data_IF_195980858901
#
_entry.id   IF_195980858901
#
_cell.length_a   1.000
_cell.length_b   1.000
_cell.length_c   1.000
_cell.angle_alpha   90.00
_cell.angle_beta   90.00
_cell.angle_gamma   90.00
#
_symmetry.space_group_name_H-M   'P 1'
#
loop_
_entity.id
_entity.type
_entity.pdbx_description
1 polymer ?
#
# COMPACT_ATOMS: atom_id res chain seq x y z
N UNK A 1 -27.70 -14.75 -26.85
CA UNK A 1 -26.48 -14.90 -26.74
C UNK A 1 -26.29 -13.33 -26.13
N UNK A 2 -27.19 -12.60 -25.03
CA UNK A 2 -26.92 -11.30 -25.06
C UNK A 2 -26.44 -11.22 -23.67
N UNK A 3 -25.47 -11.95 -23.01
CA UNK A 3 -25.40 -11.36 -21.62
C UNK A 3 -23.86 -11.42 -21.72
N UNK A 4 -22.77 -11.18 -22.45
CA UNK A 4 -21.68 -10.87 -22.17
C UNK A 4 -21.15 -9.69 -22.39
N UNK A 5 -21.85 -8.88 -22.72
CA UNK A 5 -21.59 -7.43 -23.28
C UNK A 5 -21.58 -6.49 -22.20
N UNK A 6 -22.46 -6.83 -20.83
CA UNK A 6 -22.49 -6.02 -19.61
C UNK A 6 -21.92 -6.18 -18.28
N UNK A 7 -20.94 -7.20 -18.48
CA UNK A 7 -19.90 -7.36 -17.68
C UNK A 7 -18.58 -6.89 -17.71
N UNK A 8 -17.85 -6.25 -18.57
CA UNK A 8 -16.60 -5.56 -18.55
C UNK A 8 -16.54 -4.27 -18.56
N UNK A 9 -17.84 -2.68 -18.64
CA UNK A 9 -17.56 -2.14 -17.99
C UNK A 9 -17.50 -2.17 -16.38
N UNK A 10 -18.79 -2.99 -15.63
CA UNK A 10 -19.03 -2.66 -14.63
C UNK A 10 -17.36 -3.44 -13.71
N UNK A 11 -17.02 -3.99 -14.40
CA UNK A 11 -15.77 -4.91 -13.68
C UNK A 11 -14.31 -3.76 -13.91
N UNK A 12 -14.61 -2.97 -14.68
CA UNK A 12 -13.23 -2.08 -14.69
C UNK A 12 -13.99 -0.84 -14.17
N UNK A 13 -14.93 -0.37 -13.74
CA UNK A 13 -15.02 0.69 -12.69
C UNK A 13 -15.02 0.39 -11.43
N UNK A 14 -15.20 -1.13 -11.01
CA UNK A 14 -14.90 -1.52 -9.57
C UNK A 14 -13.45 -1.67 -9.37
N UNK A 15 -12.49 -2.22 -10.41
CA UNK A 15 -11.13 -2.21 -10.26
C UNK A 15 -10.77 -0.67 -10.58
N UNK A 16 -10.86 0.20 -11.03
CA UNK A 16 -10.76 1.53 -10.63
C UNK A 16 -11.17 1.98 -9.08
N UNK A 17 -12.18 2.01 -8.68
CA UNK A 17 -12.82 1.87 -7.57
C UNK A 17 -11.75 1.64 -6.58
N UNK A 18 -11.52 0.09 -6.50
CA UNK A 18 -10.76 -0.09 -5.65
C UNK A 18 -8.95 0.56 -5.58
N UNK A 19 -8.51 0.49 -6.58
CA UNK A 19 -7.22 1.40 -6.76
C UNK A 19 -7.13 2.50 -6.23
N UNK A 20 -8.56 3.02 -6.84
CA UNK A 20 -8.88 4.34 -6.41
C UNK A 20 -8.81 4.56 -4.86
N UNK A 21 -9.27 4.24 -4.49
CA UNK A 21 -9.09 4.00 -2.70
C UNK A 21 -8.03 3.75 -1.92
N UNK A 22 -7.15 2.73 -2.71
CA UNK A 22 -5.78 2.57 -2.34
C UNK A 22 -4.75 3.84 -2.48
N UNK A 23 -4.79 4.53 -3.22
CA UNK A 23 -4.38 5.61 -3.99
C UNK A 23 -4.59 6.92 -2.82
N UNK A 24 -6.09 6.96 -2.72
CA UNK A 24 -6.53 7.88 -1.31
C UNK A 24 -5.64 7.75 -0.24
N UNK A 25 -5.97 6.45 0.34
CA UNK A 25 -5.50 6.13 1.69
C UNK A 25 -3.97 6.48 1.38
N UNK A 26 -3.25 6.28 0.69
CA UNK A 26 -1.44 6.15 0.80
C UNK A 26 -1.57 7.87 0.19
N UNK A 27 -2.20 8.45 -0.04
CA UNK A 27 -2.06 9.88 0.30
C UNK A 27 -2.69 10.97 1.50
N UNK A 28 -3.22 10.18 2.24
CA UNK A 28 -3.67 10.98 3.53
C UNK A 28 -2.52 11.41 4.58
N UNK A 29 -2.43 13.04 4.32
CA UNK A 29 -1.26 14.06 4.83
C UNK A 29 -0.88 13.31 6.26
N UNK A 30 -1.63 12.24 7.09
CA UNK A 30 -1.18 11.98 8.68
C UNK A 30 -0.32 11.27 8.16
N UNK A 31 -0.10 10.29 7.17
CA UNK A 31 1.54 9.50 6.77
C UNK A 31 2.48 10.13 6.64
N UNK A 32 2.55 11.56 6.15
CA UNK A 32 3.38 12.32 5.94
C UNK A 32 4.23 13.35 7.36
N UNK A 33 2.94 13.59 7.26
CA UNK A 33 2.89 14.54 8.95
C UNK A 33 3.47 13.80 10.19
N UNK A 34 2.27 12.83 10.26
CA UNK A 34 2.53 12.10 12.20
C UNK A 34 2.95 10.57 11.82
N UNK A 35 3.52 9.33 10.76
CA UNK A 35 4.42 8.81 10.69
C UNK A 35 5.97 9.04 9.82
N UNK A 36 5.87 10.60 9.97
CA UNK A 36 7.12 10.63 9.12
C UNK A 36 7.98 9.85 8.16
N UNK A 37 6.52 9.45 7.39
CA UNK A 37 6.73 9.12 5.98
C UNK A 37 7.51 10.18 4.57
N UNK A 38 8.67 10.16 3.82
CA UNK A 38 8.89 11.11 3.54
C UNK A 38 8.28 11.59 2.44
N UNK A 39 7.67 12.54 2.01
CA UNK A 39 6.62 13.27 1.15
C UNK A 39 7.68 13.28 -0.63
N UNK A 40 8.11 12.23 -1.00
CA UNK A 40 8.46 12.00 -1.99
C UNK A 40 7.69 11.24 -2.89
N UNK A 41 8.23 10.86 -3.83
CA UNK A 41 8.09 10.29 -4.94
C UNK A 41 7.96 8.50 -4.38
N UNK A 42 9.49 8.36 -3.82
CA UNK A 42 9.44 6.97 -3.33
C UNK A 42 8.21 6.61 -2.50
N UNK A 43 8.65 7.94 -1.52
CA UNK A 43 7.71 7.81 -0.11
C UNK A 43 6.15 7.38 -0.43
N UNK A 44 5.68 8.41 -1.69
CA UNK A 44 4.21 7.94 -2.36
C UNK A 44 4.13 6.82 -3.01
N UNK A 45 4.69 6.24 -3.46
CA UNK A 45 4.85 4.50 -3.71
C UNK A 45 4.65 3.79 -2.75
N UNK A 46 5.96 3.74 -2.20
CA UNK A 46 5.95 2.57 -0.82
C UNK A 46 4.76 2.70 -0.03
N UNK A 47 4.26 4.17 0.22
CA UNK A 47 2.67 3.80 0.58
C UNK A 47 1.54 3.06 -0.16
N UNK A 48 1.60 3.35 -1.63
CA UNK A 48 0.49 2.70 -2.66
C UNK A 48 0.95 1.16 -2.29
N UNK A 49 2.41 0.26 -2.69
CA UNK A 49 2.44 -0.71 -2.47
C UNK A 49 2.40 -1.49 -1.14
N UNK A 50 2.48 -0.47 -0.33
CA UNK A 50 1.95 -1.08 1.09
C UNK A 50 0.94 -1.66 1.00
N UNK A 51 -0.55 -0.67 1.06
CA UNK A 51 -2.10 -0.74 1.22
C UNK A 51 -2.33 -1.84 -0.15
N UNK A 52 -1.46 -1.97 -1.20
CA UNK A 52 -1.77 -2.42 -2.25
C UNK A 52 -1.60 -3.78 -2.23
N UNK A 53 -0.34 -4.35 -1.36
CA UNK A 53 0.18 -6.02 -0.88
C UNK A 53 -1.44 -5.93 0.05
N UNK A 54 -1.70 -5.44 1.08
CA UNK A 54 -2.50 -5.74 2.18
C UNK A 54 -4.00 -6.19 1.48
N UNK A 55 -4.40 -5.49 0.09
CA UNK A 55 -5.70 -5.69 -0.54
C UNK A 55 -5.48 -6.79 -1.46
N UNK A 56 -4.19 -6.79 -2.02
CA UNK A 56 -4.08 -8.57 -2.98
C UNK A 56 -4.11 -9.50 -1.96
N UNK A 57 -3.48 -9.84 -0.72
CA UNK A 57 -3.29 -10.86 0.32
C UNK A 57 -5.22 -11.16 0.90
N UNK A 58 -5.50 -10.23 1.04
CA UNK A 58 -7.31 -10.23 1.44
C UNK A 58 -7.80 -10.55 0.29
N UNK A 59 -7.86 -10.31 -1.10
CA UNK A 59 -8.71 -10.80 -1.80
C UNK A 59 -7.71 -12.31 -2.48
N UNK A 60 -6.75 -12.08 -2.46
CA UNK A 60 -5.89 -13.93 -2.76
C UNK A 60 -7.11 -14.52 -2.23
N UNK A 61 -7.05 -14.85 -0.79
CA UNK A 61 -7.58 -15.42 0.26
C UNK A 61 -9.21 -16.17 -0.15
N UNK A 62 -9.82 -15.60 -1.00
CA UNK A 62 -11.18 -15.49 -1.61
C UNK A 62 -10.61 -16.43 -3.25
N UNK A 63 -11.23 -17.51 -3.51
CA UNK A 63 -11.15 -17.93 -4.99
C UNK A 63 -11.58 -17.18 -6.39
N UNK A 64 -12.70 -16.57 -5.84
CA UNK A 64 -13.94 -15.83 -6.52
C UNK A 64 -13.02 -14.42 -6.64
N UNK A 65 -12.80 -14.04 -5.76
CA UNK A 65 -11.84 -12.38 -6.06
C UNK A 65 -10.64 -12.80 -6.51
N UNK A 66 -9.78 -13.50 -6.90
CA UNK A 66 -8.38 -13.44 -7.71
C UNK A 66 -8.29 -13.20 -8.89
N UNK A 67 -9.21 -13.02 -9.94
CA UNK A 67 -9.14 -12.22 -10.90
C UNK A 67 -9.47 -10.77 -10.72
N UNK A 68 -10.06 -10.51 -9.56
CA UNK A 68 -10.10 -9.15 -9.32
C UNK A 68 -8.77 -8.50 -8.47
N UNK A 69 -8.40 -9.28 -7.77
CA UNK A 69 -7.05 -8.70 -7.37
C UNK A 69 -5.81 -8.69 -8.45
N UNK A 70 -5.83 -9.91 -9.44
CA UNK A 70 -4.80 -9.06 -10.84
C UNK A 70 -5.50 -7.88 -11.13
N UNK A 71 -6.71 -7.88 -11.58
CA UNK A 71 -7.21 -6.25 -12.33
C UNK A 71 -6.50 -5.19 -11.99
N UNK A 72 -6.71 -5.20 -10.26
CA UNK A 72 -6.47 -4.12 -9.53
C UNK A 72 -4.42 -3.83 -9.86
N UNK A 73 -3.68 -5.20 -9.87
CA UNK A 73 -2.68 -5.04 -10.19
C UNK A 73 -1.82 -4.64 -11.06
N UNK A 74 -3.14 -4.93 -12.35
CA UNK A 74 -2.60 -4.73 -13.67
C UNK A 74 -2.72 -2.79 -13.68
N UNK A 75 -3.96 -2.45 -13.11
CA UNK A 75 -4.51 -0.91 -12.84
C UNK A 75 -3.28 0.15 -12.57
N UNK A 76 -2.50 -0.60 -11.02
CA UNK A 76 -1.20 -0.22 -10.89
C UNK A 76 -0.32 -0.26 -11.44
N UNK A 77 -0.37 -1.38 -12.36
CA UNK A 77 1.57 -0.98 -13.11
C UNK A 77 0.88 0.14 -14.66
N UNK A 78 -0.27 -0.13 -14.73
CA UNK A 78 -0.81 1.12 -15.96
C UNK A 78 -0.31 2.47 -15.45
N UNK A 79 -0.83 2.56 -14.42
CA UNK A 79 -0.41 3.78 -13.16
C UNK A 79 0.37 4.00 -13.05
N UNK A 80 1.48 3.24 -12.83
CA UNK A 80 3.05 3.65 -12.49
C UNK A 80 3.72 3.47 -13.91
N UNK A 81 3.56 2.79 -14.94
CA UNK A 81 3.79 3.05 -16.56
C UNK A 81 3.50 4.71 -17.28
N UNK A 82 2.39 5.00 -16.77
CA UNK A 82 2.25 6.90 -17.44
C UNK A 82 2.91 7.47 -16.29
N UNK A 83 3.29 7.01 -14.65
CA UNK A 83 3.45 7.95 -14.20
C UNK A 83 5.46 8.29 -14.88
N UNK A 84 6.00 6.76 -15.05
CA UNK A 84 7.45 7.20 -15.53
C UNK A 84 7.35 8.57 -17.15
N UNK A 85 6.18 7.93 -17.71
CA UNK A 85 6.64 8.60 -19.27
C UNK A 85 5.70 9.99 -18.78
N UNK A 86 5.20 10.59 -17.73
CA UNK A 86 4.97 11.47 -17.33
C UNK A 86 6.44 12.32 -16.49
N UNK A 87 7.24 11.55 -16.10
CA UNK A 87 8.04 12.29 -15.60
C UNK A 87 9.29 11.90 -16.33
N UNK A 88 9.62 11.45 -17.93
CA UNK A 88 10.38 12.06 -18.82
C UNK A 88 10.81 10.91 -18.77
N UNK A 89 10.86 9.71 -18.51
CA UNK A 89 11.18 8.66 -18.85
C UNK A 89 11.50 8.03 -19.76
N UNK A 90 12.34 8.07 -21.15
CA UNK A 90 12.26 7.62 -22.20
C UNK A 90 11.45 6.59 -22.90
N UNK A 91 10.92 5.87 -23.78
CA UNK A 91 10.37 4.76 -23.86
C UNK A 91 11.33 3.58 -23.85
N UNK A 92 12.64 3.42 -24.16
CA UNK A 92 13.30 2.46 -23.90
C UNK A 92 13.95 2.05 -22.69
N UNK A 93 13.68 3.03 -21.67
CA UNK A 93 13.73 2.87 -20.39
C UNK A 93 12.93 2.31 -19.62
N UNK A 94 11.63 3.03 -19.58
CA UNK A 94 10.18 2.29 -19.15
C UNK A 94 10.53 0.55 -18.68
N UNK A 95 10.34 -0.09 -20.20
CA UNK A 95 10.30 -1.52 -18.99
C UNK A 95 11.29 -1.80 -18.11
N UNK A 96 12.60 -1.52 -18.06
CA UNK A 96 13.68 -1.63 -17.29
C UNK A 96 13.18 -1.02 -15.52
N UNK A 97 12.39 0.32 -15.55
CA UNK A 97 12.31 0.62 -14.53
C UNK A 97 11.06 -0.27 -13.99
N UNK A 98 9.79 -0.30 -14.90
CA UNK A 98 8.70 -1.14 -14.36
C UNK A 98 9.35 -2.62 -14.17
N UNK A 99 10.13 -3.15 -14.71
CA UNK A 99 10.43 -4.26 -13.78
C UNK A 99 11.07 -4.35 -12.44
N UNK A 100 12.17 -3.09 -12.27
CA UNK A 100 12.61 -2.88 -10.85
C UNK A 100 11.51 -2.39 -9.94
N UNK A 101 10.27 -1.72 -10.24
CA UNK A 101 9.24 -1.06 -9.80
C UNK A 101 8.73 -2.94 -9.33
N UNK A 102 8.66 -3.26 -10.23
CA UNK A 102 7.83 -4.77 -9.89
C UNK A 102 8.77 -5.69 -8.91
N UNK A 103 9.92 -5.17 -8.98
CA UNK A 103 10.76 -6.41 -8.28
C UNK A 103 10.57 -5.89 -6.83
N UNK A 104 10.50 -4.58 -6.46
CA UNK A 104 10.55 -4.17 -5.10
C UNK A 104 8.77 -4.43 -4.57
N UNK A 105 7.82 -4.11 -5.37
CA UNK A 105 6.49 -4.36 -5.23
C UNK A 105 6.39 -5.53 -4.62
N UNK A 106 6.89 -6.74 -5.62
CA UNK A 106 7.19 -8.21 -4.92
C UNK A 106 7.94 -8.34 -3.40
N UNK A 107 9.13 -7.71 -3.49
CA UNK A 107 9.91 -8.30 -2.75
C UNK A 107 9.57 -7.51 -1.02
N UNK A 108 8.94 -6.25 -1.20
CA UNK A 108 7.89 -5.83 -0.07
C UNK A 108 6.88 -6.45 0.09
N UNK A 109 6.03 -6.61 -0.52
CA UNK A 109 4.67 -7.61 -0.33
C UNK A 109 5.18 -9.43 0.65
N UNK A 110 5.91 -9.87 -0.03
CA UNK A 110 6.39 -11.17 0.57
C UNK A 110 7.35 -10.52 2.20
N UNK A 111 7.90 -9.76 2.34
CA UNK A 111 8.33 -9.16 3.58
C UNK A 111 6.96 -9.19 4.37
N UNK A 112 6.16 -8.07 4.20
CA UNK A 112 5.04 -7.63 4.90
C UNK A 112 3.80 -9.20 5.37
N UNK A 113 3.69 -10.03 4.23
CA UNK A 113 2.69 -11.00 4.34
C UNK A 113 3.90 -12.27 5.29
N UNK A 114 5.02 -12.34 5.24
CA UNK A 114 5.90 -13.07 6.08
C UNK A 114 6.13 -12.43 7.52
N UNK A 115 5.83 -10.59 7.53
CA UNK A 115 6.30 -10.44 9.15
C UNK A 115 4.13 -10.12 9.38
N UNK A 116 3.62 -10.34 9.27
CA UNK A 116 2.40 -10.21 9.73
C UNK A 116 1.75 -11.44 9.79
N UNK A 117 2.07 -12.95 9.59
CA UNK A 117 2.02 -14.25 9.71
C UNK A 117 3.21 -14.75 11.05
N UNK A 118 4.13 -13.71 11.40
CA UNK A 118 4.65 -14.04 12.57
C UNK A 118 4.48 -13.47 13.82
N UNK A 119 4.51 -14.28 14.60
CA UNK A 119 4.52 -14.03 16.60
C UNK A 119 4.59 -12.29 16.71
N UNK A 120 4.24 -11.73 17.28
CA UNK A 120 4.28 -10.09 17.60
C UNK A 120 4.50 -9.07 16.46
N UNK A 121 5.21 -7.95 16.88
CA UNK A 121 5.53 -6.85 15.82
C UNK A 121 6.78 -6.69 15.92
N UNK A 122 7.89 -7.26 16.31
CA UNK A 122 9.04 -6.96 16.21
C UNK A 122 9.64 -7.22 14.27
N UNK A 123 9.13 -8.28 13.88
CA UNK A 123 9.39 -8.86 12.29
C UNK A 123 8.72 -7.75 11.57
N UNK A 124 7.53 -7.24 11.93
CA UNK A 124 6.79 -6.33 10.90
C UNK A 124 7.44 -4.95 10.64
N UNK A 125 7.91 -4.98 12.56
CA UNK A 125 8.61 -3.45 12.47
C UNK A 125 10.19 -2.84 12.21
N UNK A 126 10.59 -4.25 11.34
CA UNK A 126 12.08 -4.24 11.07
C UNK A 126 11.37 -4.06 9.61
N UNK A 127 10.84 -4.76 9.15
CA UNK A 127 10.24 -5.25 7.23
C UNK A 127 9.76 -3.64 7.26
N UNK A 128 9.28 -2.66 7.92
CA UNK A 128 8.88 -0.94 7.78
C UNK A 128 9.71 -0.42 8.17
N UNK A 129 11.05 -1.10 9.09
CA UNK A 129 11.88 0.57 9.19
C UNK A 129 12.80 0.20 7.73
N UNK A 130 13.03 -1.19 7.13
CA UNK A 130 13.86 -1.16 6.11
C UNK A 130 12.95 -0.46 4.66
N UNK A 131 11.95 -0.73 4.59
CA UNK A 131 11.39 -0.72 3.55
C UNK A 131 10.67 0.44 3.25
N UNK A 132 10.01 1.21 4.00
CA UNK A 132 9.50 2.90 4.32
C UNK A 132 10.35 3.71 4.57
N UNK A 133 10.74 3.56 5.23
CA UNK A 133 12.33 4.61 6.32
C UNK A 133 13.63 4.14 5.58
N UNK A 134 14.22 3.48 4.91
CA UNK A 134 15.31 2.98 4.29
C UNK A 134 16.13 2.24 5.11
N UNK A 135 15.86 1.94 6.57
CA UNK A 135 16.87 2.03 7.58
C UNK A 135 17.14 3.04 8.06
N UNK A 136 17.01 3.63 8.21
CA UNK A 136 17.58 5.45 8.38
C UNK A 136 16.21 6.04 8.91
N UNK A 137 16.98 6.90 10.18
CA UNK A 137 15.83 7.87 10.83
C UNK A 137 15.49 8.72 9.61
N UNK A 138 13.91 9.24 9.42
CA UNK A 138 14.02 10.57 8.74
C UNK A 138 14.40 11.56 9.19
N UNK A 139 15.44 12.59 8.10
CA UNK A 139 16.35 13.30 8.25
C UNK A 139 15.16 14.61 8.80
N UNK A 140 15.31 14.73 10.66
CA UNK A 140 14.27 16.19 10.55
C UNK A 140 14.43 17.13 9.69
N UNK A 141 13.35 17.94 9.09
CA UNK A 141 13.04 18.94 7.87
C UNK A 141 13.46 20.40 8.51
N UNK A 142 13.69 20.61 10.17
CA UNK A 142 14.31 22.05 10.57
C UNK A 142 14.78 21.52 12.21
N UNK A 143 15.75 22.01 13.19
CA UNK A 143 16.40 21.98 13.98
C UNK A 143 15.85 22.10 14.75
N UNK A 144 14.39 22.85 14.72
CA UNK A 144 13.52 23.77 15.71
C UNK A 144 12.29 22.95 15.72
N UNK A 145 12.05 21.57 15.53
CA UNK A 145 10.67 20.97 15.85
C UNK A 145 10.87 20.21 16.58
N UNK A 146 10.06 19.97 17.63
CA UNK A 146 9.31 19.28 18.96
C UNK A 146 9.81 17.87 18.38
N UNK A 147 10.92 17.10 19.34
CA UNK A 147 10.84 15.66 19.02
C UNK A 147 10.02 14.82 17.81
N UNK A 148 10.90 14.51 16.75
CA UNK A 148 10.76 13.64 15.81
C UNK A 148 11.19 12.38 16.44
N UNK A 149 9.37 11.67 16.77
CA UNK A 149 9.80 9.71 17.29
C UNK A 149 11.19 9.17 16.57
N UNK A 150 11.19 8.62 17.45
CA UNK A 150 12.84 7.49 16.55
C UNK A 150 12.04 6.38 15.59
N UNK A 151 12.94 6.04 14.74
CA UNK A 151 12.64 5.33 13.70
C UNK A 151 11.77 3.83 14.28
N UNK A 152 12.52 3.47 15.40
CA UNK A 152 11.76 2.38 15.74
C UNK A 152 10.25 2.63 16.11
N UNK A 153 10.03 3.76 17.27
CA UNK A 153 8.84 4.09 17.49
C UNK A 153 7.50 4.45 16.23
N UNK A 154 8.32 5.24 14.82
CA UNK A 154 7.67 5.34 13.82
C UNK A 154 7.52 3.67 12.87
N UNK A 155 8.42 3.81 12.74
CA UNK A 155 7.63 1.71 12.66
C UNK A 155 6.98 0.84 13.26
N UNK A 156 7.17 1.24 14.49
CA UNK A 156 6.31 0.00 15.08
C UNK A 156 4.75 1.15 14.92
N UNK A 157 4.51 2.06 15.45
CA UNK A 157 3.12 2.86 15.08
C UNK A 157 3.01 2.46 13.55
N UNK A 158 3.52 2.69 12.64
CA UNK A 158 3.13 1.71 11.17
C UNK A 158 2.77 0.62 10.87
N UNK A 159 3.60 -0.25 12.02
CA UNK A 159 3.68 -1.71 12.15
C UNK A 159 1.48 -1.66 13.10
N UNK A 160 1.85 -1.19 14.24
CA UNK A 160 0.23 -1.12 14.24
C UNK A 160 -1.06 -0.79 13.39
N UNK A 161 -0.47 -0.04 12.73
CA UNK A 161 -1.41 0.74 11.68
C UNK A 161 -1.60 -1.11 10.85
N UNK A 162 -0.98 -1.08 10.05
CA UNK A 162 -0.59 -2.35 9.07
C UNK A 162 -1.49 -3.37 9.13
N UNK A 163 -1.29 -3.64 10.67
CA UNK A 163 -2.45 -4.87 11.66
C UNK A 163 -3.81 -4.41 11.74
N UNK A 164 -4.08 -3.59 11.82
CA UNK A 164 -5.31 -2.42 12.17
C UNK A 164 -5.82 -2.60 10.70
N UNK A 165 -5.11 -2.47 9.86
CA UNK A 165 -5.51 -2.50 8.22
C UNK A 165 -6.03 -3.81 7.83
N UNK A 166 -5.08 -4.67 8.17
CA UNK A 166 -5.33 -6.56 7.76
C UNK A 166 -6.79 -6.76 9.08
N UNK A 167 -7.00 -6.41 10.01
CA UNK A 167 -8.30 -7.12 10.52
C UNK A 167 -9.58 -6.51 9.94
N UNK A 168 -9.62 -4.90 9.86
CA UNK A 168 -10.46 -4.16 8.93
C UNK A 168 -10.72 -4.74 7.57
N UNK A 169 -9.96 -5.19 6.53
CA UNK A 169 -10.23 -5.65 5.53
C UNK A 169 -10.29 -7.16 5.56
N UNK A 170 -10.26 -7.95 6.22
CA UNK A 170 -10.86 -9.51 6.63
C UNK A 170 -12.26 -9.31 7.45
N UNK A 171 -12.59 -8.30 7.68
CA UNK A 171 -13.94 -7.67 8.32
C UNK A 171 -14.97 -7.60 7.07
N UNK A 172 -14.54 -6.79 6.19
CA UNK A 172 -14.86 -6.68 4.58
C UNK A 172 -15.28 -7.92 4.03
N UNK A 173 -16.64 -7.67 3.49
CA UNK A 173 -17.68 -8.82 3.09
C UNK A 173 -16.60 -8.95 1.52
N UNK A 174 -16.54 -10.32 0.94
CA UNK A 174 -16.15 -10.32 0.07
C UNK A 174 -17.23 -9.82 -1.33
N UNK A 175 -18.62 -9.75 -0.84
CA UNK A 175 -19.04 -9.56 -1.99
C UNK A 175 -18.86 -7.97 -1.92
N UNK A 176 -18.98 -7.25 -1.06
CA UNK A 176 -18.55 -5.44 -0.97
C UNK A 176 -17.55 -5.27 -1.35
N UNK A 177 -16.38 -5.82 -1.54
CA UNK A 177 -15.02 -6.07 -2.32
C UNK A 177 -15.46 -5.84 -3.38
N UNK A 178 -16.39 -7.08 -3.86
CA UNK A 178 -16.54 -7.29 -5.57
C UNK A 178 -17.29 -6.60 -5.88
N UNK A 179 -18.01 -5.38 -5.72
CA UNK A 179 -18.07 -4.12 -5.84
C UNK A 179 -17.61 -2.86 -6.07
N UNK A 180 -16.82 -3.15 -5.17
CA UNK A 180 -15.59 -2.00 -5.13
C UNK A 180 -15.96 -1.16 -4.19
N UNK A 181 -16.23 -1.38 -3.15
CA UNK A 181 -16.63 -0.98 -1.73
C UNK A 181 -15.43 -1.49 -0.88
N UNK A 182 -13.91 -0.29 -0.87
CA UNK A 182 -12.99 -0.83 -0.14
C UNK A 182 -12.85 0.39 0.91
N UNK A 183 -12.57 0.35 2.03
CA UNK A 183 -12.05 0.89 3.16
C UNK A 183 -11.17 0.24 3.97
N UNK A 184 -10.17 1.44 4.55
CA UNK A 184 -9.06 1.45 5.50
C UNK A 184 -9.56 2.10 6.58
N UNK A 185 -8.93 1.41 8.06
CA UNK A 185 -9.09 2.68 8.86
C UNK A 185 -8.42 3.35 8.69
N UNK A 186 -8.99 4.54 10.07
CA UNK A 186 -8.04 6.19 9.95
C UNK A 186 -7.20 5.72 10.22
N UNK A 187 -5.73 6.29 10.02
CA UNK A 187 -4.20 6.02 10.25
C UNK A 187 -4.15 6.62 11.70
N UNK A 188 -4.90 7.89 12.13
CA UNK A 188 -4.40 8.27 13.73
C UNK A 188 -5.54 7.16 14.67
N UNK A 189 -6.12 6.65 14.69
CA UNK A 189 -7.01 5.28 15.34
C UNK A 189 -5.90 4.85 15.22
N UNK A 190 -4.49 4.30 14.79
CA UNK A 190 -3.71 3.62 15.43
C UNK A 190 -3.08 3.84 16.80
N UNK A 191 -3.18 3.10 17.60
CA UNK A 191 -2.44 3.41 19.25
C UNK A 191 -0.99 3.60 18.99
N UNK A 192 -0.63 4.84 19.48
CA UNK A 192 0.81 4.97 19.85
C UNK A 192 1.27 4.13 20.56
N UNK A 193 2.58 3.25 20.04
CA UNK A 193 3.24 2.26 20.57
C UNK A 193 3.54 3.02 22.93
N UNK A 194 2.70 2.38 23.72
CA UNK A 194 3.09 2.84 25.40
C UNK A 194 4.42 2.42 25.25
N UNK A 195 5.35 3.28 25.66
CA UNK A 195 6.62 3.56 26.29
C UNK A 195 6.22 2.41 27.18
#
# INVERSE_FOLDING_TARGET
MIFSRFRRPARTDTISALYGMIVAQARLPCFYRDYAVADTVNGRFDLIVLHLALLLDRLAQEAALRTLGQGVFDRFCEDMEHNLREMGIGDLKVPKEMQRMGEAFYGRAQAYQAALAADGDAVLTQAIARNIYGGSPPKSPKPDLPDVPDLPDLAARLAAYMRLAVLDLRAQSPASLAQGNLHFPDPAAAPVGSR
#
